data_IF_250673726626
#
_entry.id   IF_250673726626
#
_cell.length_a   1.000
_cell.length_b   1.000
_cell.length_c   1.000
_cell.angle_alpha   90.00
_cell.angle_beta   90.00
_cell.angle_gamma   90.00
#
_symmetry.space_group_name_H-M   'P 1'
#
loop_
_entity.id
_entity.type
_entity.pdbx_description
1 polymer ?
#
# COMPACT_ATOMS: atom_id res chain seq x y z
N UNK A 1 38.89 -1.70 43.59
CA UNK A 1 39.64 -0.30 41.98
C UNK A 1 39.21 -0.90 41.20
N UNK A 2 38.66 -0.59 39.84
CA UNK A 2 38.81 -1.00 38.72
C UNK A 2 38.81 -2.54 38.22
N UNK A 3 37.59 -2.98 37.57
CA UNK A 3 37.23 -2.64 36.31
C UNK A 3 37.45 -2.62 35.04
N UNK A 4 36.65 -3.62 34.42
CA UNK A 4 37.19 -3.90 33.06
C UNK A 4 35.25 -4.61 33.02
N UNK A 5 34.44 -4.05 32.43
CA UNK A 5 33.67 -3.38 31.12
C UNK A 5 34.00 -4.59 29.82
N UNK A 6 33.25 -5.28 29.94
CA UNK A 6 32.15 -5.25 28.77
C UNK A 6 32.99 -4.94 27.30
N UNK A 7 31.83 -5.79 26.49
CA UNK A 7 31.27 -5.67 24.96
C UNK A 7 32.49 -5.64 23.99
N UNK A 8 32.91 -6.26 22.90
CA UNK A 8 32.41 -5.88 21.71
C UNK A 8 31.41 -7.40 20.92
N UNK A 9 30.25 -6.90 20.94
CA UNK A 9 29.30 -6.31 19.48
C UNK A 9 29.85 -7.39 18.68
N UNK A 10 28.92 -8.60 18.68
CA UNK A 10 28.66 -9.61 17.56
C UNK A 10 28.97 -8.41 16.26
N UNK A 11 29.95 -7.98 15.54
CA UNK A 11 29.77 -7.65 14.12
C UNK A 11 28.86 -8.06 13.37
N UNK A 12 27.39 -7.54 12.91
CA UNK A 12 26.75 -7.89 11.81
C UNK A 12 27.71 -7.67 10.36
N UNK A 13 28.14 -9.21 10.12
CA UNK A 13 28.57 -9.62 8.34
C UNK A 13 27.61 -9.23 7.45
N UNK A 14 27.15 -7.92 7.60
CA UNK A 14 26.64 -7.82 5.93
C UNK A 14 27.61 -6.59 5.30
N UNK A 15 28.25 -6.69 4.73
CA UNK A 15 28.80 -4.96 4.02
C UNK A 15 27.46 -4.71 3.17
N UNK A 16 26.91 -4.15 4.02
CA UNK A 16 26.31 -2.93 2.80
C UNK A 16 26.81 -1.91 2.10
N UNK A 17 27.29 -2.02 0.81
CA UNK A 17 27.76 -0.89 0.36
C UNK A 17 26.86 -0.23 -0.18
N UNK A 18 27.28 0.80 -0.52
CA UNK A 18 26.55 2.14 -1.31
C UNK A 18 25.47 1.55 -2.60
N UNK A 19 25.95 0.55 -3.54
CA UNK A 19 25.04 -0.07 -4.24
C UNK A 19 24.15 -0.91 -3.61
N UNK A 20 24.17 -1.77 -2.70
CA UNK A 20 23.15 -2.59 -2.30
C UNK A 20 22.37 -1.75 -1.13
N UNK A 21 22.29 -0.54 -0.49
CA UNK A 21 21.44 0.70 -0.28
C UNK A 21 20.92 1.12 -1.47
N UNK A 22 21.51 1.25 -2.38
CA UNK A 22 20.49 1.99 -3.97
C UNK A 22 19.70 0.61 -4.39
N UNK A 23 20.07 -0.29 -4.31
CA UNK A 23 19.23 -1.42 -4.80
C UNK A 23 17.65 -1.49 -3.78
N UNK A 24 18.53 -1.29 -2.81
CA UNK A 24 17.16 -1.45 -1.48
C UNK A 24 16.26 -0.51 -1.96
N UNK A 25 16.72 0.62 -1.91
CA UNK A 25 15.94 2.20 -2.48
C UNK A 25 15.43 1.87 -3.62
N UNK A 26 15.87 1.35 -4.57
CA UNK A 26 15.09 1.43 -5.62
C UNK A 26 13.88 0.43 -5.63
N UNK A 27 14.15 -0.77 -5.20
CA UNK A 27 13.23 -1.88 -4.36
C UNK A 27 11.95 -1.64 -3.79
N UNK A 28 12.12 -0.38 -2.88
CA UNK A 28 11.12 0.20 -2.17
C UNK A 28 10.45 1.27 -2.94
N UNK A 29 10.65 2.06 -3.48
CA UNK A 29 10.55 2.56 -4.89
C UNK A 29 9.42 2.05 -5.63
N UNK A 30 9.92 0.78 -6.43
CA UNK A 30 9.36 0.27 -7.46
C UNK A 30 8.19 -0.06 -6.91
N UNK A 31 8.25 -0.62 -5.72
CA UNK A 31 6.96 -1.38 -4.92
C UNK A 31 5.94 -0.15 -4.46
N UNK A 32 6.26 0.81 -3.95
CA UNK A 32 5.47 2.40 -3.66
C UNK A 32 4.84 2.64 -5.06
N UNK A 33 5.44 2.89 -6.04
CA UNK A 33 5.01 3.39 -7.07
C UNK A 33 3.78 2.21 -7.95
N UNK A 34 4.03 1.32 -7.92
CA UNK A 34 3.10 -0.21 -8.18
C UNK A 34 1.93 -0.18 -7.25
N UNK A 35 1.78 0.27 -5.59
CA UNK A 35 1.14 0.41 -5.06
C UNK A 35 0.09 1.60 -5.40
N UNK A 36 0.96 2.97 -5.39
CA UNK A 36 0.05 4.27 -5.84
C UNK A 36 -0.58 3.51 -6.90
N UNK A 37 -0.51 3.24 -7.78
CA UNK A 37 -1.23 2.98 -9.06
C UNK A 37 -2.20 2.12 -8.97
N UNK A 38 -2.12 1.34 -7.89
CA UNK A 38 -3.34 0.25 -7.76
C UNK A 38 -4.35 0.59 -6.88
N UNK A 39 -4.09 1.68 -6.13
CA UNK A 39 -4.73 2.31 -5.25
C UNK A 39 -5.67 3.59 -6.14
N UNK A 40 -5.23 3.90 -6.85
CA UNK A 40 -5.04 4.91 -8.08
C UNK A 40 -6.66 4.32 -8.72
N UNK A 41 -6.20 3.15 -9.53
CA UNK A 41 -6.96 2.22 -10.23
C UNK A 41 -8.25 1.63 -9.62
N UNK A 42 -8.59 1.64 -8.22
CA UNK A 42 -9.51 1.65 -7.37
C UNK A 42 -10.42 2.42 -7.32
N UNK A 43 -9.69 3.70 -7.04
CA UNK A 43 -10.96 5.18 -6.84
C UNK A 43 -10.97 5.20 -8.38
N UNK A 44 -10.86 5.15 -9.38
CA UNK A 44 -10.90 5.46 -10.70
C UNK A 44 -12.02 4.31 -11.34
N UNK A 45 -11.98 3.10 -10.86
CA UNK A 45 -13.52 1.94 -11.00
C UNK A 45 -14.52 2.57 -9.67
N UNK A 46 -13.88 2.71 -8.66
CA UNK A 46 -15.22 3.50 -8.09
C UNK A 46 -16.11 4.57 -8.38
N UNK A 47 -15.20 5.53 -9.35
CA UNK A 47 -16.07 6.77 -10.19
C UNK A 47 -17.02 6.00 -11.09
N UNK A 48 -16.32 4.81 -11.66
CA UNK A 48 -17.33 4.35 -12.66
C UNK A 48 -18.64 3.72 -12.42
N UNK A 49 -18.44 3.38 -11.12
CA UNK A 49 -19.36 2.13 -10.13
C UNK A 49 -20.33 3.51 -9.66
N UNK A 50 -20.22 4.38 -9.44
CA UNK A 50 -20.95 5.76 -8.88
C UNK A 50 -21.91 6.11 -10.33
N UNK A 51 -21.04 6.12 -11.46
CA UNK A 51 -21.59 6.97 -12.25
C UNK A 51 -22.80 5.60 -12.74
N UNK A 52 -22.43 4.54 -13.29
CA UNK A 52 -23.17 3.56 -13.02
C UNK A 52 -24.56 3.28 -12.06
N UNK A 53 -24.32 3.99 -10.68
CA UNK A 53 -25.70 3.97 -9.74
C UNK A 53 -26.37 4.65 -9.71
N UNK A 54 -25.93 5.91 -10.44
CA UNK A 54 -26.89 7.31 -10.64
C UNK A 54 -27.49 6.99 -12.11
N UNK A 55 -27.24 5.85 -12.84
CA UNK A 55 -27.93 5.63 -13.96
C UNK A 55 -29.67 5.69 -13.62
N UNK A 56 -30.22 6.17 -14.30
CA UNK A 56 -31.80 6.70 -14.29
C UNK A 56 -32.63 4.91 -14.54
N UNK A 57 -31.73 4.15 -15.81
CA UNK A 57 -32.65 3.15 -15.94
C UNK A 57 -31.92 1.59 -15.35
N UNK A 58 -31.38 1.94 -14.34
CA UNK A 58 -30.67 0.65 -13.84
C UNK A 58 -31.50 0.20 -13.35
N UNK A 59 -31.61 -1.24 -13.23
CA UNK A 59 -32.66 -2.14 -12.60
C UNK A 59 -31.98 -2.23 -10.89
N UNK A 60 -33.09 -3.04 -10.19
CA UNK A 60 -32.88 -2.95 -8.64
C UNK A 60 -31.79 -4.30 -8.15
N UNK A 61 -31.91 -5.13 -9.10
CA UNK A 61 -30.82 -6.16 -9.34
C UNK A 61 -29.07 -5.74 -8.99
N UNK A 62 -29.14 -5.23 -10.34
CA UNK A 62 -27.57 -4.36 -10.44
C UNK A 62 -27.23 -2.95 -9.75
N UNK A 63 -27.95 -2.40 -9.50
CA UNK A 63 -27.84 -1.38 -8.11
C UNK A 63 -26.98 -2.07 -6.99
N UNK A 64 -28.58 -3.22 -5.86
CA UNK A 64 -27.91 -3.62 -5.16
C UNK A 64 -26.15 -4.41 -5.79
N UNK A 65 -25.95 -4.89 -6.56
CA UNK A 65 -24.24 -5.31 -6.91
C UNK A 65 -23.44 -4.36 -7.08
N UNK A 66 -23.97 -3.00 -7.58
CA UNK A 66 -23.12 -1.81 -7.70
C UNK A 66 -22.97 -1.49 -6.09
N UNK A 67 -23.74 -1.50 -5.32
CA UNK A 67 -23.79 -1.14 -3.82
C UNK A 67 -22.80 -1.88 -3.22
N UNK A 68 -23.29 -3.30 -2.95
CA UNK A 68 -21.91 -4.38 -2.71
C UNK A 68 -20.46 -3.67 -3.27
N UNK A 69 -20.05 -3.86 -4.27
CA UNK A 69 -18.97 -3.55 -5.19
C UNK A 69 -18.61 -2.63 -4.71
N UNK A 70 -19.43 -1.41 -4.59
CA UNK A 70 -18.98 0.04 -3.72
C UNK A 70 -18.20 -0.21 -2.41
N UNK A 71 -19.10 -1.00 -1.12
CA UNK A 71 -18.88 -1.15 -0.03
C UNK A 71 -17.51 -1.87 0.18
N UNK A 72 -17.64 -3.07 -0.82
CA UNK A 72 -15.69 -3.68 -1.03
C UNK A 72 -14.94 -2.94 -1.41
N UNK A 73 -14.99 -2.31 -2.25
CA UNK A 73 -14.23 -1.49 -2.64
C UNK A 73 -13.89 -0.08 -1.73
N UNK A 74 -14.68 0.57 -0.86
CA UNK A 74 -13.84 1.23 0.14
C UNK A 74 -13.14 0.41 1.29
N UNK A 75 -13.67 -0.70 1.28
CA UNK A 75 -13.31 -1.13 2.67
C UNK A 75 -11.65 -1.54 2.42
N UNK A 76 -11.52 -2.54 0.64
CA UNK A 76 -10.36 -2.95 0.45
C UNK A 76 -9.52 -1.91 0.12
N UNK A 77 -10.04 -0.64 -0.03
CA UNK A 77 -9.04 0.68 -0.53
C UNK A 77 -8.16 1.31 0.81
N UNK A 78 -9.06 1.19 1.77
CA UNK A 78 -9.28 1.73 3.13
C UNK A 78 -7.69 0.77 3.93
N UNK A 79 -8.16 -0.82 3.74
CA UNK A 79 -6.98 -1.57 4.26
C UNK A 79 -5.76 -1.52 3.49
N UNK A 80 -5.44 -1.09 1.90
CA UNK A 80 -4.66 -0.79 1.07
C UNK A 80 -4.01 0.15 1.89
N UNK A 81 -4.46 0.93 1.79
CA UNK A 81 -4.21 2.83 2.41
C UNK A 81 -3.52 2.88 3.76
N UNK A 82 -4.32 1.92 4.78
CA UNK A 82 -3.61 1.66 5.85
C UNK A 82 -2.58 0.94 6.46
N UNK A 83 -2.19 -0.07 5.48
CA UNK A 83 -1.04 -1.02 5.41
C UNK A 83 0.36 -0.25 4.70
N UNK A 84 -0.07 0.97 3.95
CA UNK A 84 0.99 1.57 2.82
C UNK A 84 1.40 2.52 4.14
N UNK A 85 0.80 3.25 4.65
CA UNK A 85 0.99 3.95 5.87
C UNK A 85 2.12 3.17 6.89
N UNK A 86 1.53 2.51 7.06
CA UNK A 86 2.12 1.57 8.25
C UNK A 86 3.53 1.61 7.43
N UNK A 87 3.74 1.02 6.40
CA UNK A 87 5.22 0.23 5.49
C UNK A 87 6.09 1.63 5.29
N UNK A 88 5.19 3.25 5.78
CA UNK A 88 6.32 4.27 5.47
C UNK A 88 5.85 4.39 3.73
N UNK A 89 5.24 3.98 3.24
CA UNK A 89 5.22 4.40 1.83
C UNK A 89 4.40 5.55 2.15
N UNK A 90 4.32 6.63 2.17
CA UNK A 90 3.36 7.76 1.57
C UNK A 90 3.24 8.13 0.35
N UNK A 91 1.87 7.99 -0.09
CA UNK A 91 1.38 8.30 -1.71
C UNK A 91 1.39 10.17 -1.69
#
# INVERSE_FOLDING_TARGET
MKGSASMSEAFSDDPVGPLEIARENLEKFADSFITQDSLRKMIDWYLVLKDVINDKDINEIEKKQVEEEMEYFSTAWSAMADIFYEKGISA
#
